data_IF_909772836748
#
_entry.id   IF_909772836748
#
_cell.length_a   1.000
_cell.length_b   1.000
_cell.length_c   1.000
_cell.angle_alpha   90.00
_cell.angle_beta   90.00
_cell.angle_gamma   90.00
#
_symmetry.space_group_name_H-M   'P 1'
#
loop_
_entity.id
_entity.type
_entity.pdbx_description
1 polymer ?
#
# COMPACT_ATOMS: atom_id res chain seq x y z
N UNK A 1 -24.54 -16.81 14.35
CA UNK A 1 -24.11 -15.50 13.59
C UNK A 1 -23.12 -14.88 14.65
N UNK A 2 -22.87 -15.46 16.02
CA UNK A 2 -21.47 -15.02 16.76
C UNK A 2 -20.35 -15.55 15.86
N UNK A 3 -20.42 -17.01 15.87
CA UNK A 3 -19.31 -17.60 15.37
C UNK A 3 -19.27 -16.90 14.17
N UNK A 4 -19.41 -16.95 13.15
CA UNK A 4 -19.17 -16.53 12.02
C UNK A 4 -18.48 -14.97 11.98
N UNK A 5 -18.98 -14.08 12.29
CA UNK A 5 -18.50 -13.47 12.95
C UNK A 5 -17.05 -12.92 13.72
N UNK A 6 -16.65 -14.17 14.33
CA UNK A 6 -16.05 -14.02 14.98
C UNK A 6 -14.69 -14.98 14.31
N UNK A 7 -14.99 -15.78 13.51
CA UNK A 7 -13.94 -16.28 12.35
C UNK A 7 -13.57 -15.19 11.32
N UNK A 8 -14.46 -14.54 10.93
CA UNK A 8 -14.48 -13.27 9.85
C UNK A 8 -13.52 -11.95 10.37
N UNK A 9 -13.77 -11.59 11.76
CA UNK A 9 -12.38 -10.99 12.55
C UNK A 9 -11.44 -11.57 12.87
N UNK A 10 -11.27 -12.68 13.02
CA UNK A 10 -9.97 -13.57 13.27
C UNK A 10 -9.05 -13.36 11.43
N UNK A 11 -9.79 -13.88 10.95
CA UNK A 11 -9.17 -13.90 9.30
C UNK A 11 -9.05 -12.88 8.81
N UNK A 12 -9.59 -11.38 9.22
CA UNK A 12 -9.33 -9.65 8.99
C UNK A 12 -8.28 -9.49 9.75
N UNK A 13 -8.03 -9.80 10.84
CA UNK A 13 -7.32 -9.05 11.73
C UNK A 13 -5.92 -10.34 11.68
N UNK A 14 -5.56 -11.37 11.59
CA UNK A 14 -4.79 -12.20 10.88
C UNK A 14 -3.77 -11.79 9.69
N UNK A 15 -5.04 -11.61 8.11
CA UNK A 15 -4.66 -10.70 6.90
C UNK A 15 -4.04 -9.47 7.15
N UNK A 16 -4.91 -8.78 7.93
CA UNK A 16 -3.86 -7.19 8.42
C UNK A 16 -3.01 -7.19 9.04
N UNK A 17 -2.53 -8.39 10.04
CA UNK A 17 -1.15 -8.34 10.59
C UNK A 17 0.19 -8.77 9.37
N UNK A 18 -0.90 -9.77 8.84
CA UNK A 18 0.58 -10.48 7.61
C UNK A 18 0.76 -9.36 6.46
N UNK A 19 -0.23 -8.65 6.27
CA UNK A 19 -0.12 -7.58 5.04
C UNK A 19 0.77 -6.51 6.33
N UNK A 20 0.87 -6.21 7.19
CA UNK A 20 1.64 -4.89 7.68
C UNK A 20 3.10 -5.87 7.79
N UNK A 21 3.31 -6.97 8.40
CA UNK A 21 4.25 -7.38 8.28
C UNK A 21 5.43 -7.23 7.15
N UNK A 22 4.40 -7.65 6.31
CA UNK A 22 4.94 -7.85 4.04
C UNK A 22 5.14 -6.51 3.90
N UNK A 23 4.43 -5.63 4.31
CA UNK A 23 4.92 -3.98 4.08
C UNK A 23 6.08 -3.22 4.88
N UNK A 24 6.53 -3.78 6.05
CA UNK A 24 7.54 -3.67 7.05
C UNK A 24 8.44 -4.34 5.89
N UNK A 25 8.41 -5.34 5.86
CA UNK A 25 9.78 -5.81 5.28
C UNK A 25 10.41 -5.24 3.82
N UNK A 26 9.36 -4.84 3.11
CA UNK A 26 9.78 -4.33 1.59
C UNK A 26 9.56 -2.92 2.27
N UNK A 27 9.08 -2.08 3.10
CA UNK A 27 9.17 -0.96 2.74
C UNK A 27 10.71 0.01 2.82
N UNK A 28 12.05 -0.39 3.18
CA UNK A 28 13.56 0.01 2.88
C UNK A 28 13.65 -0.10 1.15
N UNK A 29 13.28 -1.37 0.66
CA UNK A 29 13.54 -1.54 -0.47
C UNK A 29 12.63 -0.03 -1.72
N UNK A 30 10.94 -0.07 -1.45
CA UNK A 30 10.10 0.48 -1.82
C UNK A 30 10.72 2.19 -1.51
N UNK A 31 11.25 2.53 -0.41
CA UNK A 31 11.80 3.90 -0.08
C UNK A 31 13.52 3.81 -1.03
N UNK A 32 14.38 2.92 -1.33
CA UNK A 32 15.46 3.11 -2.39
C UNK A 32 14.94 3.10 -3.59
N UNK A 33 13.92 3.10 -4.29
CA UNK A 33 13.60 2.62 -5.57
C UNK A 33 12.83 4.42 -5.77
N UNK A 34 12.26 4.74 -4.90
CA UNK A 34 11.46 6.07 -4.91
C UNK A 34 12.52 7.22 -4.92
N UNK A 35 13.23 6.77 -4.41
CA UNK A 35 14.54 7.96 -4.38
C UNK A 35 15.45 8.14 -5.24
N UNK A 36 15.43 6.55 -5.67
CA UNK A 36 16.13 6.96 -7.21
C UNK A 36 15.46 7.59 -8.16
N UNK A 37 13.92 7.24 -7.92
CA UNK A 37 13.23 7.57 -9.46
C UNK A 37 12.73 9.16 -9.22
N UNK A 38 12.79 9.56 -7.91
CA UNK A 38 12.73 11.23 -7.78
C UNK A 38 13.56 12.04 -7.28
N UNK A 39 14.72 11.24 -6.79
CA UNK A 39 16.22 12.29 -7.10
C UNK A 39 16.17 13.58 -8.01
N UNK A 40 15.97 12.82 -9.43
CA UNK A 40 16.33 14.00 -11.04
C UNK A 40 14.93 14.89 -10.52
N UNK A 41 13.83 14.98 -10.00
CA UNK A 41 12.79 16.04 -9.73
C UNK A 41 13.44 16.39 -8.18
N UNK A 42 13.91 16.17 -7.10
CA UNK A 42 13.79 16.78 -5.67
C UNK A 42 14.43 17.92 -5.69
N UNK A 43 14.21 19.12 -5.30
CA UNK A 43 15.43 20.07 -4.97
C UNK A 43 16.34 20.35 -4.27
N UNK A 44 15.75 19.08 -2.81
CA UNK A 44 16.67 18.96 -1.90
C UNK A 44 18.05 17.96 -2.17
N UNK A 45 18.01 17.32 -3.19
CA UNK A 45 19.41 16.57 -4.08
C UNK A 45 19.79 17.18 -5.21
N UNK A 46 21.05 17.78 -4.89
CA UNK A 46 22.08 18.25 -5.84
C UNK A 46 22.59 17.20 -6.42
N UNK A 47 23.05 17.31 -7.91
CA UNK A 47 23.32 17.07 -8.69
C UNK A 47 24.56 16.38 -8.35
N UNK A 48 25.02 16.64 -7.44
CA UNK A 48 26.36 16.27 -6.76
C UNK A 48 26.56 15.07 -5.07
N UNK A 49 24.87 15.27 -5.20
CA UNK A 49 24.79 13.62 -3.86
C UNK A 49 23.80 13.30 -4.31
N UNK A 50 23.57 13.08 -5.26
CA UNK A 50 22.78 11.87 -5.89
C UNK A 50 23.40 10.35 -5.83
N UNK A 51 22.28 9.76 -5.47
CA UNK A 51 22.84 8.07 -5.78
C UNK A 51 22.88 7.75 -6.44
N UNK A 52 24.91 6.95 -6.89
CA UNK A 52 24.99 6.26 -7.93
C UNK A 52 24.18 5.10 -7.86
N UNK A 53 23.74 4.31 -6.91
CA UNK A 53 22.76 2.83 -7.41
C UNK A 53 22.19 2.65 -5.90
N UNK A 54 21.69 1.64 -5.96
CA UNK A 54 21.05 0.76 -5.12
C UNK A 54 21.50 0.58 -3.77
N UNK A 55 22.82 0.11 -4.03
CA UNK A 55 24.01 0.00 -2.77
C UNK A 55 24.42 1.01 -1.98
N UNK A 56 24.76 2.10 -3.05
CA UNK A 56 25.09 3.65 -2.27
C UNK A 56 24.09 3.94 -1.31
N UNK A 57 22.54 4.38 -2.12
CA UNK A 57 21.73 4.63 -1.34
C UNK A 57 21.44 3.78 0.30
N UNK A 58 21.25 2.32 0.33
CA UNK A 58 21.30 1.49 1.12
C UNK A 58 22.31 1.98 2.34
N UNK A 59 23.41 2.09 1.99
CA UNK A 59 24.93 2.18 2.79
C UNK A 59 24.54 3.72 3.37
N UNK A 60 24.17 4.88 2.63
CA UNK A 60 24.17 6.33 2.80
C UNK A 60 23.23 6.70 3.70
N UNK A 61 22.14 6.30 3.38
CA UNK A 61 20.45 6.70 4.45
C UNK A 61 20.79 6.20 5.52
N UNK A 62 21.16 5.38 5.74
CA UNK A 62 21.09 5.26 7.40
C UNK A 62 22.26 5.69 8.45
N UNK A 63 23.41 6.01 7.39
CA UNK A 63 24.11 7.04 8.27
C UNK A 63 24.31 8.28 8.18
N UNK A 64 23.21 9.37 6.76
CA UNK A 64 23.13 10.35 6.79
C UNK A 64 22.08 10.54 7.68
N UNK A 65 21.12 9.67 7.97
CA UNK A 65 19.40 10.03 8.48
C UNK A 65 19.01 9.26 9.52
N UNK A 66 19.73 8.07 9.65
CA UNK A 66 19.18 6.85 10.91
C UNK A 66 18.34 5.45 10.32
N UNK A 67 19.15 4.84 11.04
CA UNK A 67 18.29 3.51 10.51
C UNK A 67 17.06 3.54 10.09
N UNK A 68 16.32 4.18 11.19
CA UNK A 68 14.80 4.17 11.56
C UNK A 68 14.09 5.07 10.13
N UNK A 69 15.41 5.33 9.15
CA UNK A 69 14.59 6.56 8.18
C UNK A 69 14.12 5.21 7.06
N UNK A 70 14.56 4.24 6.61
CA UNK A 70 14.16 3.38 5.91
C UNK A 70 12.66 3.45 6.42
N UNK A 71 11.85 3.48 7.05
CA UNK A 71 10.42 3.11 7.58
C UNK A 71 9.93 4.96 7.64
N UNK A 72 10.59 5.77 7.12
CA UNK A 72 9.99 7.00 7.66
C UNK A 72 9.22 7.43 6.13
N UNK A 73 7.72 7.29 6.44
CA UNK A 73 6.86 7.50 5.65
C UNK A 73 5.75 6.21 5.32
N UNK A 74 6.15 5.01 6.01
CA UNK A 74 5.39 4.11 5.60
C UNK A 74 4.06 4.09 7.20
N UNK A 75 4.19 4.58 8.04
CA UNK A 75 3.29 5.11 8.85
C UNK A 75 2.18 5.97 8.17
N UNK A 76 2.03 6.44 7.17
CA UNK A 76 1.29 7.40 6.29
C UNK A 76 0.68 6.37 5.16
N UNK A 77 1.99 5.10 4.28
CA UNK A 77 1.34 4.29 3.71
C UNK A 77 -0.01 3.45 4.96
N UNK A 78 -0.02 3.17 6.05
CA UNK A 78 -0.28 2.42 6.91
C UNK A 78 -1.84 3.19 6.77
N UNK A 79 -1.64 4.62 7.15
CA UNK A 79 -2.89 5.59 7.46
C UNK A 79 -3.73 5.34 6.06
N UNK A 80 -3.13 5.93 4.83
CA UNK A 80 -3.85 5.54 3.60
C UNK A 80 -4.46 4.71 3.41
N UNK A 81 -4.23 3.20 4.05
CA UNK A 81 -4.41 2.05 3.11
C UNK A 81 -6.08 1.83 3.90
N UNK A 82 -6.05 2.18 5.25
CA UNK A 82 -7.57 2.18 6.08
C UNK A 82 -8.47 3.26 5.25
N UNK A 83 -8.35 4.11 4.50
CA UNK A 83 -9.59 4.67 4.04
C UNK A 83 -10.34 3.89 2.57
N UNK A 84 -9.09 3.28 2.08
CA UNK A 84 -8.92 2.71 0.73
C UNK A 84 -9.78 1.22 1.09
N UNK A 85 -9.28 0.74 1.87
CA UNK A 85 -10.20 -0.18 2.33
C UNK A 85 -11.80 -0.60 3.06
N UNK A 86 -11.60 0.57 3.65
CA UNK A 86 -13.36 1.07 3.81
C UNK A 86 -14.31 1.62 2.79
N UNK A 87 -13.47 2.56 1.93
CA UNK A 87 -14.46 2.57 0.80
C UNK A 87 -14.36 1.09 -0.44
N UNK A 88 -13.32 0.53 -0.33
CA UNK A 88 -13.63 -0.96 -1.22
C UNK A 88 -14.46 -1.80 -0.60
N UNK A 89 -14.43 -1.43 0.35
CA UNK A 89 -15.90 -2.49 1.60
C UNK A 89 -17.09 -1.76 1.23
N UNK A 90 -16.78 -0.87 0.91
CA UNK A 90 -18.24 0.18 1.08
C UNK A 90 -19.29 -0.20 -0.63
N UNK A 91 -18.03 -0.23 -1.23
CA UNK A 91 -18.55 0.06 -2.73
C UNK A 91 -18.55 -1.39 -3.28
N UNK A 92 -17.73 -2.52 -3.05
CA UNK A 92 -17.39 -3.84 -3.44
C UNK A 92 -18.66 -4.40 -4.11
N UNK A 93 -19.74 -4.60 -3.00
CA UNK A 93 -20.89 -4.95 -2.84
C UNK A 93 -21.93 -4.67 -3.94
N UNK A 94 -21.47 -3.25 -3.78
CA UNK A 94 -22.66 -2.48 -4.80
C UNK A 94 -22.21 -2.28 -6.12
N UNK A 95 -20.71 -2.14 -6.76
CA UNK A 95 -20.49 -2.60 -7.90
C UNK A 95 -20.24 -3.84 -8.58
N UNK A 96 -20.40 -5.36 -8.29
CA UNK A 96 -20.36 -6.29 -8.59
C UNK A 96 -21.77 -6.74 -8.68
N UNK A 97 -23.01 -6.23 -7.87
CA UNK A 97 -24.30 -6.73 -8.08
C UNK A 97 -24.87 -5.42 -9.20
N UNK A 98 -24.05 -4.28 -9.71
CA UNK A 98 -24.78 -3.39 -10.91
C UNK A 98 -24.21 -4.35 -12.10
N UNK A 99 -22.72 -4.41 -11.99
CA UNK A 99 -22.15 -5.53 -13.28
C UNK A 99 -22.44 -6.67 -13.59
N UNK A 100 -23.12 -7.62 -12.56
CA UNK A 100 -23.46 -8.39 -12.74
C UNK A 100 -24.72 -8.96 -13.20
N UNK A 101 -25.86 -7.85 -12.97
CA UNK A 101 -27.15 -7.67 -13.38
C UNK A 101 -27.94 -6.67 -14.61
N UNK A 102 -26.98 -7.14 -15.82
CA UNK A 102 -27.35 -7.03 -16.80
C UNK A 102 -29.03 -7.72 -17.59
N UNK A 103 -29.13 -8.80 -16.67
CA UNK A 103 -30.48 -9.66 -16.69
C UNK A 103 -31.66 -9.44 -17.16
N UNK A 104 -32.14 -7.66 -17.06
CA UNK A 104 -33.21 -7.04 -17.15
C UNK A 104 -33.01 -6.75 -18.75
N UNK A 105 -32.14 -6.71 -19.44
CA UNK A 105 -31.64 -6.49 -21.01
C UNK A 105 -32.60 -7.65 -21.46
N UNK A 106 -32.61 -8.71 -20.99
CA UNK A 106 -33.47 -10.14 -22.10
C UNK A 106 -34.61 -10.63 -22.09
N UNK A 107 -35.35 -10.17 -21.04
CA UNK A 107 -36.72 -10.28 -20.27
C UNK A 107 -37.77 -9.67 -21.11
N UNK A 108 -37.58 -9.00 -22.45
CA UNK A 108 -38.66 -8.33 -22.76
C UNK A 108 -39.30 -9.12 -23.93
N UNK A 109 -40.31 -9.28 -23.91
CA UNK A 109 -40.76 -10.52 -24.76
C UNK A 109 -40.77 -9.50 -26.30
N UNK A 110 -40.41 -9.71 -27.07
CA UNK A 110 -41.46 -9.54 -28.73
C UNK A 110 -42.50 -10.13 -29.08
#
# INVERSE_FOLDING_TARGET
>A
MSETAISFAKDFLAGGIAAAISKTAVAPIERVKLLLQVQHASKQITAATQYKGIMDCVVRIPKEQGFLSFWRGNLANVIRYFPTQALNFAFKDNAAADVLLPESIWQRPV
#
